data_IF_719573668497
#
_entry.id   IF_719573668497
#
_cell.length_a   1.000
_cell.length_b   1.000
_cell.length_c   1.000
_cell.angle_alpha   90.00
_cell.angle_beta   90.00
_cell.angle_gamma   90.00
#
_symmetry.space_group_name_H-M   'P 1'
#
loop_
_entity.id
_entity.type
_entity.pdbx_description
1 polymer ?
#
# COMPACT_ATOMS: atom_id res chain seq x y z
N UNK A 1 30.54 -40.93 -63.92
CA UNK A 1 29.65 -39.32 -63.46
C UNK A 1 29.22 -39.48 -62.00
N UNK A 2 29.23 -38.96 -60.82
CA UNK A 2 28.70 -38.90 -59.63
C UNK A 2 28.05 -37.41 -59.71
N UNK A 3 26.99 -37.32 -59.30
CA UNK A 3 26.19 -35.76 -59.09
C UNK A 3 26.09 -36.18 -57.95
N UNK A 4 26.72 -35.02 -56.56
CA UNK A 4 26.39 -34.51 -55.57
C UNK A 4 25.41 -33.67 -55.45
N UNK A 5 24.43 -34.55 -54.51
CA UNK A 5 23.84 -32.96 -53.84
C UNK A 5 23.89 -32.68 -53.30
N UNK A 6 23.96 -31.17 -52.93
CA UNK A 6 24.51 -30.49 -51.49
C UNK A 6 23.10 -29.61 -51.43
N UNK A 7 22.27 -30.30 -50.31
CA UNK A 7 20.90 -30.21 -49.43
C UNK A 7 21.52 -29.17 -48.53
N UNK A 8 21.34 -27.97 -48.74
CA UNK A 8 21.47 -27.01 -47.61
C UNK A 8 20.25 -27.21 -46.45
N UNK A 9 20.39 -26.75 -45.54
CA UNK A 9 19.17 -27.11 -44.52
C UNK A 9 19.14 -25.87 -43.78
N UNK A 10 18.21 -24.74 -43.93
CA UNK A 10 18.31 -23.15 -43.32
C UNK A 10 17.68 -23.70 -42.15
N UNK A 11 18.44 -23.26 -41.19
CA UNK A 11 18.44 -23.30 -39.38
C UNK A 11 17.42 -21.73 -39.51
N UNK A 12 16.36 -21.67 -39.56
CA UNK A 12 15.56 -20.14 -38.80
C UNK A 12 15.43 -20.60 -37.56
N UNK A 13 16.76 -19.81 -36.81
CA UNK A 13 16.47 -19.16 -35.55
C UNK A 13 15.55 -18.24 -35.06
N UNK A 14 14.00 -18.74 -34.73
CA UNK A 14 13.52 -17.47 -33.71
C UNK A 14 13.70 -17.37 -32.86
N UNK A 15 14.37 -16.49 -33.10
CA UNK A 15 14.56 -14.97 -31.62
C UNK A 15 13.04 -14.80 -31.60
N UNK A 16 12.76 -15.44 -29.75
CA UNK A 16 11.36 -14.90 -29.10
C UNK A 16 12.59 -13.88 -28.46
N UNK A 17 12.01 -12.63 -29.02
CA UNK A 17 12.80 -11.52 -28.45
C UNK A 17 11.48 -10.84 -27.27
N UNK A 18 12.21 -11.56 -25.84
CA UNK A 18 11.76 -10.73 -24.89
C UNK A 18 11.20 -9.57 -24.77
N UNK A 19 10.60 -9.16 -24.85
CA UNK A 19 10.12 -7.27 -24.88
C UNK A 19 9.86 -7.89 -23.22
N UNK A 20 11.12 -7.12 -22.93
CA UNK A 20 11.04 -6.37 -21.25
C UNK A 20 10.01 -5.44 -20.89
N UNK A 21 8.88 -5.80 -19.69
CA UNK A 21 7.97 -4.74 -19.69
C UNK A 21 8.64 -3.37 -19.14
N UNK A 22 8.28 -2.85 -20.08
CA UNK A 22 8.57 -0.77 -20.09
C UNK A 22 8.56 -0.50 -18.41
N UNK A 23 10.29 -0.53 -17.70
CA UNK A 23 10.60 -0.09 -16.44
C UNK A 23 9.57 1.09 -16.53
N UNK A 24 8.82 0.69 -15.02
CA UNK A 24 7.59 1.89 -15.02
C UNK A 24 8.58 3.43 -14.71
N UNK A 25 8.41 4.37 -15.51
CA UNK A 25 9.03 5.68 -14.90
C UNK A 25 8.51 5.70 -13.35
N UNK A 26 9.37 6.12 -12.94
CA UNK A 26 9.93 6.01 -11.50
C UNK A 26 9.68 7.26 -10.08
N UNK A 27 8.31 7.27 -10.59
CA UNK A 27 7.93 8.32 -9.74
C UNK A 27 7.09 7.70 -8.61
N UNK A 28 6.58 7.89 -7.11
CA UNK A 28 5.95 7.35 -6.25
C UNK A 28 4.70 7.60 -6.70
N UNK A 29 3.29 6.44 -6.93
CA UNK A 29 2.18 6.52 -7.60
C UNK A 29 1.71 7.56 -6.77
N UNK A 30 0.63 8.08 -7.05
CA UNK A 30 -0.41 9.37 -6.10
C UNK A 30 -2.13 9.03 -7.07
N UNK A 31 -3.09 9.11 -6.56
CA UNK A 31 -3.92 8.87 -6.84
C UNK A 31 -4.84 9.10 -5.50
N UNK A 32 -6.24 8.83 -5.87
CA UNK A 32 -7.66 9.54 -4.91
C UNK A 32 -8.00 8.66 -4.19
N UNK A 33 -8.67 8.16 -3.62
CA UNK A 33 -9.18 7.81 -2.40
C UNK A 33 -10.17 7.13 -3.29
N UNK A 34 -10.12 5.32 -3.35
CA UNK A 34 -10.63 4.66 -4.18
C UNK A 34 -10.09 4.05 -5.07
N UNK A 35 -8.68 4.24 -5.34
CA UNK A 35 -7.58 4.59 -6.83
C UNK A 35 -7.01 3.51 -5.85
N UNK A 36 -7.04 2.23 -6.68
CA UNK A 36 -5.99 1.04 -6.97
C UNK A 36 -4.88 1.79 -7.54
N UNK A 37 -3.76 1.60 -6.66
CA UNK A 37 -2.61 1.93 -6.79
C UNK A 37 -1.31 0.59 -6.89
N UNK A 38 -0.60 0.40 -7.98
CA UNK A 38 0.45 -0.68 -8.05
C UNK A 38 1.69 0.12 -6.77
N UNK A 39 2.04 -1.09 -6.17
CA UNK A 39 3.16 -0.52 -5.64
C UNK A 39 3.95 -2.15 -5.60
N UNK A 40 5.30 -1.44 -5.87
CA UNK A 40 6.94 -1.81 -6.09
C UNK A 40 7.70 -1.77 -5.29
N UNK A 41 8.26 -2.73 -4.15
CA UNK A 41 9.17 -2.35 -3.30
C UNK A 41 10.28 -3.85 -2.70
N UNK A 42 11.13 -3.68 -3.15
CA UNK A 42 11.85 -4.74 -2.41
C UNK A 42 11.38 -6.14 -3.15
N UNK A 43 10.79 -6.40 -4.21
CA UNK A 43 10.67 -8.29 -4.00
C UNK A 43 9.13 -8.27 -3.68
N UNK A 44 8.35 -7.07 -3.31
CA UNK A 44 6.87 -6.82 -2.83
C UNK A 44 6.53 -6.43 -4.56
N UNK A 45 5.17 -6.79 -4.68
CA UNK A 45 4.51 -6.28 -5.74
C UNK A 45 3.11 -6.42 -5.27
N UNK A 46 2.04 -5.03 -5.06
CA UNK A 46 0.78 -5.48 -4.51
C UNK A 46 0.15 -3.97 -5.02
N UNK A 47 -1.36 -4.93 -5.59
CA UNK A 47 -2.47 -3.44 -5.96
C UNK A 47 -3.14 -3.30 -4.20
N UNK A 48 -2.89 -2.16 -4.22
CA UNK A 48 -3.31 -0.81 -2.82
C UNK A 48 -4.50 -0.32 -2.83
N UNK A 49 -5.43 -0.10 -2.54
CA UNK A 49 -6.58 0.69 -2.31
C UNK A 49 -7.32 1.03 -0.73
N UNK A 50 -7.03 2.56 -0.79
CA UNK A 50 -7.22 3.10 -0.23
C UNK A 50 -8.99 3.85 -0.21
N UNK A 51 -9.73 3.51 0.65
CA UNK A 51 -10.69 3.76 0.35
C UNK A 51 -11.89 4.96 0.85
N UNK A 52 -11.54 5.49 1.94
CA UNK A 52 -12.29 6.47 2.60
C UNK A 52 -11.13 6.42 3.48
N UNK A 53 -11.38 7.71 4.46
CA UNK A 53 -10.89 8.19 5.67
C UNK A 53 -12.23 9.03 6.61
N UNK A 54 -12.51 8.12 7.51
CA UNK A 54 -13.87 8.18 8.25
C UNK A 54 -13.33 8.46 9.72
N UNK A 55 -13.78 9.53 10.67
CA UNK A 55 -13.76 9.61 11.92
C UNK A 55 -14.35 8.27 12.13
N UNK A 56 -13.82 8.17 13.49
CA UNK A 56 -14.44 6.81 14.61
C UNK A 56 -15.06 7.29 15.62
N UNK A 57 -15.71 7.06 16.62
CA UNK A 57 -17.00 7.51 17.86
C UNK A 57 -15.96 7.01 18.42
N UNK A 58 -15.69 5.39 18.58
CA UNK A 58 -15.06 4.78 20.03
C UNK A 58 -13.74 4.76 19.49
N UNK A 59 -12.55 4.73 20.64
CA UNK A 59 -11.62 4.46 20.48
C UNK A 59 -11.14 3.11 19.84
N UNK A 60 -10.44 2.10 18.96
CA UNK A 60 -10.68 0.92 18.64
C UNK A 60 -10.14 -0.06 19.80
N UNK A 61 -10.63 -0.94 20.33
CA UNK A 61 -9.72 -1.94 21.35
C UNK A 61 -8.53 -2.12 21.00
N UNK A 62 -7.87 -1.92 21.91
CA UNK A 62 -6.61 -2.49 22.35
C UNK A 62 -5.65 -1.49 22.79
N UNK A 63 -4.75 -1.59 23.00
CA UNK A 63 -3.46 -1.22 23.63
C UNK A 63 -3.38 -0.02 24.49
N UNK A 64 -3.19 -0.51 25.70
CA UNK A 64 -3.05 0.26 27.29
C UNK A 64 -1.40 -0.14 27.57
N UNK A 65 -0.93 1.04 27.13
CA UNK A 65 0.32 0.95 27.81
C UNK A 65 0.68 1.66 29.36
N UNK A 66 0.81 0.88 30.06
CA UNK A 66 1.12 1.43 32.29
C UNK A 66 -0.38 1.47 31.99
N UNK A 67 -1.13 1.02 31.96
CA UNK A 67 -2.64 0.72 32.38
C UNK A 67 -3.31 2.39 31.89
N UNK A 68 -2.97 3.17 31.09
CA UNK A 68 -3.53 4.01 30.69
C UNK A 68 -3.66 3.99 28.58
N UNK A 69 -5.02 4.41 28.06
CA UNK A 69 -5.25 4.01 27.04
C UNK A 69 -4.43 4.86 26.50
N UNK A 70 -3.94 4.65 25.29
CA UNK A 70 -2.75 5.31 24.59
C UNK A 70 -3.96 6.17 23.26
N UNK A 71 -5.20 6.43 23.71
CA UNK A 71 -5.73 7.17 23.10
C UNK A 71 -6.05 8.29 23.60
N UNK A 72 -5.98 9.96 23.24
CA UNK A 72 -6.03 10.71 23.72
C UNK A 72 -7.64 11.55 23.46
N UNK A 73 -7.60 11.83 24.50
CA UNK A 73 -9.26 12.29 24.99
C UNK A 73 -9.15 14.11 24.13
N UNK A 74 -8.18 14.58 23.35
CA UNK A 74 -8.26 15.45 22.59
C UNK A 74 -7.95 15.10 21.27
N UNK A 75 -9.16 15.33 20.58
CA UNK A 75 -9.40 15.23 19.17
C UNK A 75 -9.94 13.78 18.95
N UNK A 76 -9.99 12.85 17.74
CA UNK A 76 -10.60 11.55 17.70
C UNK A 76 -9.59 10.37 17.10
N UNK A 77 -10.02 9.44 17.42
CA UNK A 77 -9.99 8.12 16.10
C UNK A 77 -10.28 8.06 15.27
N UNK A 78 -9.74 7.97 14.06
CA UNK A 78 -9.83 8.02 12.60
C UNK A 78 -9.52 6.91 12.02
N UNK A 79 -10.11 5.91 11.14
CA UNK A 79 -9.72 5.09 10.39
C UNK A 79 -9.83 5.43 8.70
N UNK A 80 -8.64 4.63 8.09
CA UNK A 80 -9.25 4.09 6.88
C UNK A 80 -9.50 2.64 6.28
N UNK A 81 -10.59 2.33 5.67
CA UNK A 81 -10.34 1.14 5.24
C UNK A 81 -9.29 0.98 3.91
N UNK A 82 -8.62 -0.62 3.81
CA UNK A 82 -7.44 -0.36 2.60
C UNK A 82 -7.91 -1.95 2.80
N UNK A 83 -7.99 -1.97 1.15
CA UNK A 83 -7.39 -3.45 0.08
C UNK A 83 -6.33 -3.60 0.15
N UNK A 84 -5.83 -4.47 0.23
CA UNK A 84 -4.79 -4.96 -0.53
C UNK A 84 -4.43 -6.44 -1.35
N UNK A 85 -4.20 -6.23 -2.26
CA UNK A 85 -4.23 -7.41 -3.51
C UNK A 85 -3.08 -7.58 -3.78
N UNK A 86 -2.08 -8.66 -3.01
CA UNK A 86 -0.68 -9.46 -3.24
C UNK A 86 -0.43 -10.37 -4.20
N UNK A 87 0.34 -9.35 -5.24
CA UNK A 87 0.87 -10.13 -6.81
C UNK A 87 1.84 -11.14 -6.08
N UNK A 88 3.50 -10.37 -5.73
CA UNK A 88 4.60 -11.12 -5.33
C UNK A 88 4.94 -10.62 -3.99
N UNK A 89 5.04 -11.46 -3.35
CA UNK A 89 5.93 -11.33 -2.01
C UNK A 89 6.69 -12.31 -1.30
N UNK A 90 8.34 -11.84 -1.11
CA UNK A 90 9.14 -12.93 -0.59
C UNK A 90 8.82 -13.76 0.35
N UNK A 91 7.93 -13.48 0.93
CA UNK A 91 7.18 -14.43 2.11
C UNK A 91 6.01 -13.43 2.83
N UNK A 92 4.72 -14.27 3.31
CA UNK A 92 3.57 -14.15 3.42
C UNK A 92 3.74 -12.75 4.95
N UNK A 93 5.05 -12.59 5.63
CA UNK A 93 4.55 -11.23 6.35
C UNK A 93 5.51 -10.00 5.85
N UNK A 94 5.69 -10.14 4.76
CA UNK A 94 7.19 -9.16 4.04
C UNK A 94 5.55 -7.81 4.86
N UNK A 95 4.69 -7.83 4.04
CA UNK A 95 3.95 -6.22 4.29
C UNK A 95 3.47 -5.83 5.29
N UNK A 96 3.72 -7.13 5.84
CA UNK A 96 3.51 -6.34 7.46
C UNK A 96 4.73 -5.69 7.81
N UNK A 97 5.63 -5.93 7.45
CA UNK A 97 6.99 -5.00 8.24
C UNK A 97 7.11 -3.96 6.86
N UNK A 98 7.31 -3.91 5.74
CA UNK A 98 7.15 -3.25 5.07
C UNK A 98 6.65 -2.06 4.81
N UNK A 99 5.21 -1.83 5.21
CA UNK A 99 4.11 -1.44 5.02
C UNK A 99 3.65 -0.48 6.26
N UNK A 100 3.53 0.67 5.91
CA UNK A 100 2.83 2.13 7.68
C UNK A 100 2.51 3.14 6.64
N UNK A 101 1.06 3.20 7.10
CA UNK A 101 0.04 4.14 6.58
C UNK A 101 -0.21 5.47 6.93
N UNK A 102 0.49 6.75 6.99
CA UNK A 102 0.45 7.68 7.59
C UNK A 102 -0.68 8.73 7.39
N UNK A 103 -1.53 9.44 7.92
CA UNK A 103 -2.88 10.40 8.13
C UNK A 103 -1.72 11.51 7.65
N UNK A 104 -1.63 12.13 6.46
CA UNK A 104 -0.65 13.56 6.48
C UNK A 104 -1.56 14.73 6.31
N UNK A 105 -1.49 16.02 7.18
CA UNK A 105 -2.08 17.04 7.15
C UNK A 105 -1.88 17.97 5.71
N UNK A 106 -2.93 19.10 6.03
CA UNK A 106 -2.06 20.13 4.84
C UNK A 106 -0.81 20.77 5.27
N UNK A 107 0.01 21.02 6.27
CA UNK A 107 0.82 21.31 6.80
C UNK A 107 1.98 20.52 6.59
N UNK A 108 1.85 19.31 6.01
CA UNK A 108 3.00 17.88 6.63
C UNK A 108 3.43 17.46 7.95
N UNK A 109 2.21 17.63 8.51
CA UNK A 109 2.19 16.92 9.96
C UNK A 109 2.00 15.88 9.64
N UNK A 110 2.25 14.15 10.10
CA UNK A 110 2.10 13.30 9.94
C UNK A 110 1.70 12.37 11.02
N UNK A 111 0.28 11.64 10.80
CA UNK A 111 -0.54 10.81 12.12
C UNK A 111 0.27 9.46 11.99
N UNK A 112 1.28 8.88 12.51
CA UNK A 112 1.92 7.09 12.23
C UNK A 112 1.00 6.96 12.97
N UNK A 113 -0.07 5.56 11.71
CA UNK A 113 -0.69 4.59 12.72
C UNK A 113 -0.07 3.65 13.63
N UNK A 114 -1.62 3.60 14.44
CA UNK A 114 -1.89 3.27 15.68
C UNK A 114 -1.75 1.53 16.23
N UNK A 115 -0.83 0.74 16.43
CA UNK A 115 -1.64 -0.84 16.78
C UNK A 115 -2.87 -0.55 17.52
N UNK A 116 -3.78 -1.64 17.30
CA UNK A 116 -4.86 -1.97 17.67
C UNK A 116 -5.25 -3.12 17.50
N UNK A 117 -5.75 -3.61 18.33
CA UNK A 117 -6.11 -5.07 18.89
C UNK A 117 -7.98 -4.79 17.61
N UNK A 118 -8.01 -4.36 17.53
CA UNK A 118 -9.77 -4.00 16.26
C UNK A 118 -9.72 -5.89 15.29
N UNK A 119 -10.74 -6.21 15.71
CA UNK A 119 -10.78 -7.17 14.54
C UNK A 119 -10.43 -7.01 12.88
N UNK A 120 -10.82 -5.66 12.38
CA UNK A 120 -10.36 -5.34 10.94
C UNK A 120 -9.03 -4.82 11.06
N UNK A 121 -8.12 -4.84 12.23
CA UNK A 121 -6.88 -4.10 11.84
C UNK A 121 -6.18 -4.45 10.88
N UNK A 122 -5.65 -3.71 10.37
CA UNK A 122 -4.79 -3.60 8.52
C UNK A 122 -3.80 -4.63 8.72
N UNK A 123 -2.79 -4.53 9.98
CA UNK A 123 -1.58 -4.81 10.71
C UNK A 123 -1.57 -6.62 10.44
N UNK A 124 -2.64 -6.68 11.63
CA UNK A 124 -2.77 -8.53 11.85
C UNK A 124 -3.23 -9.01 10.49
N UNK A 125 -3.94 -8.55 9.66
CA UNK A 125 -4.33 -9.16 8.00
C UNK A 125 -3.23 -9.42 7.24
N UNK A 126 -1.62 -8.39 7.66
CA UNK A 126 -1.07 -8.41 6.84
C UNK A 126 -0.05 -9.34 7.07
N UNK A 127 -0.03 -9.88 8.42
CA UNK A 127 1.16 -10.90 9.02
C UNK A 127 0.48 -12.26 8.02
N UNK A 128 -0.66 -12.12 7.40
CA UNK A 128 -0.18 -13.69 6.34
C UNK A 128 -0.93 -13.76 5.07
N UNK A 129 -0.24 -12.62 4.20
CA UNK A 129 -0.60 -12.06 2.99
C UNK A 129 -0.04 -13.11 1.94
N UNK A 130 -0.14 -13.57 1.80
CA UNK A 130 1.10 -14.59 0.34
C UNK A 130 0.67 -14.21 -0.83
N UNK A 131 1.21 -14.41 -1.58
CA UNK A 131 0.97 -14.27 -2.93
C UNK A 131 0.03 -14.52 -3.80
N UNK A 132 -1.11 -14.06 -4.65
CA UNK A 132 -2.21 -14.24 -4.81
C UNK A 132 -3.45 -14.04 -4.11
N UNK A 133 -3.24 -13.41 -2.51
CA UNK A 133 -4.42 -13.19 -1.73
C UNK A 133 -5.11 -11.88 -1.91
N UNK A 134 -5.77 -11.58 -1.47
CA UNK A 134 -6.84 -10.24 -1.11
C UNK A 134 -6.52 -10.34 0.17
N UNK A 135 -6.16 -9.17 1.23
CA UNK A 135 -7.16 -8.78 2.48
C UNK A 135 -7.44 -7.65 2.85
N UNK A 136 -8.21 -7.64 3.50
CA UNK A 136 -8.91 -5.94 3.74
C UNK A 136 -9.02 -5.71 5.35
N UNK A 137 -8.30 -4.20 5.76
CA UNK A 137 -8.67 -4.02 7.10
C UNK A 137 -8.71 -2.67 7.03
N UNK A 138 -8.20 -2.04 8.47
CA UNK A 138 -8.04 -0.81 8.22
C UNK A 138 -7.02 -0.15 9.01
N UNK A 139 -6.50 0.74 8.81
CA UNK A 139 -5.77 1.70 9.65
C UNK A 139 -6.25 2.63 10.69
N UNK A 140 -5.50 3.11 11.90
CA UNK A 140 -5.98 4.08 12.96
C UNK A 140 -5.09 4.93 13.03
N UNK A 141 -5.81 6.04 13.38
CA UNK A 141 -5.04 7.61 13.50
C UNK A 141 -5.41 8.11 14.99
N UNK A 142 -4.67 8.97 15.48
CA UNK A 142 -4.91 9.54 16.40
C UNK A 142 -4.89 11.22 15.83
N UNK A 143 -6.24 11.62 15.23
CA UNK A 143 -6.52 13.09 14.96
C UNK A 143 -6.35 14.39 15.63
N UNK A 144 -5.30 15.15 15.99
CA UNK A 144 -6.03 16.09 17.16
C UNK A 144 -5.47 17.69 16.71
N UNK A 145 -5.26 17.63 15.71
CA UNK A 145 -4.63 19.03 15.09
C UNK A 145 -5.42 19.32 13.66
N UNK A 146 -5.04 19.17 13.00
CA UNK A 146 -5.59 19.17 11.46
C UNK A 146 -5.98 18.52 10.59
N UNK A 147 -7.14 17.96 10.12
CA UNK A 147 -7.92 16.78 9.29
C UNK A 147 -6.78 16.65 8.42
N UNK A 148 -6.38 15.49 8.28
CA UNK A 148 -6.02 14.83 7.12
C UNK A 148 -6.54 15.15 5.55
N UNK A 149 -5.51 15.28 4.89
CA UNK A 149 -5.66 15.07 3.74
C UNK A 149 -4.86 14.47 2.74
N UNK A 150 -4.14 13.70 2.97
CA UNK A 150 -3.67 12.34 2.26
C UNK A 150 -2.94 11.32 3.48
N UNK A 151 -3.38 10.37 2.74
CA UNK A 151 -2.90 8.83 3.35
C UNK A 151 -1.62 8.98 2.53
N UNK A 152 -0.23 8.37 2.99
CA UNK A 152 1.07 7.84 2.32
C UNK A 152 1.46 6.47 2.73
N UNK A 153 1.30 5.78 1.91
CA UNK A 153 2.37 4.75 2.18
C UNK A 153 3.63 4.52 2.28
N UNK A 154 4.70 4.12 3.31
CA UNK A 154 5.81 4.42 2.86
C UNK A 154 6.29 3.03 4.12
N UNK A 155 7.65 3.01 3.78
CA UNK A 155 8.00 1.76 4.80
C UNK A 155 8.74 2.34 5.63
N UNK A 156 8.45 1.76 6.92
CA UNK A 156 8.87 2.20 8.39
C UNK A 156 10.52 2.66 8.43
N UNK A 157 10.72 1.31 8.08
CA UNK A 157 12.60 1.50 8.24
C UNK A 157 13.44 2.39 7.46
N UNK A 158 13.39 2.92 5.98
CA UNK A 158 14.21 3.37 5.53
C UNK A 158 12.98 4.79 5.22
N UNK A 159 11.71 4.96 5.22
CA UNK A 159 11.05 6.23 5.21
C UNK A 159 10.58 6.76 3.80
N UNK A 160 10.95 5.61 2.72
CA UNK A 160 10.51 5.65 1.32
C UNK A 160 9.18 5.89 1.07
N UNK A 161 8.65 6.79 0.43
CA UNK A 161 7.12 6.53 0.17
C UNK A 161 7.02 5.91 -1.34
N UNK A 162 6.06 4.94 -0.88
CA UNK A 162 5.59 4.06 -1.57
C UNK A 162 4.56 4.33 -2.60
N UNK A 163 3.39 4.74 -1.87
CA UNK A 163 2.22 5.42 -2.86
C UNK A 163 1.74 6.52 -1.80
N UNK A 164 0.66 7.43 -2.57
CA UNK A 164 -0.08 8.47 -1.83
C UNK A 164 -1.70 8.52 -2.48
N UNK A 165 -2.23 8.39 -1.71
CA UNK A 165 -4.02 8.78 -1.81
C UNK A 165 -4.40 10.17 -1.27
N UNK A 166 -4.94 10.95 -2.42
CA UNK A 166 -5.22 12.10 -1.68
C UNK A 166 -6.84 12.24 -1.63
N UNK A 167 -7.60 12.95 -0.54
CA UNK A 167 -8.57 13.02 0.12
C UNK A 167 -9.52 13.94 -0.66
N UNK A 168 -8.74 15.10 -1.13
CA UNK A 168 -9.36 16.31 -1.54
C UNK A 168 -8.70 16.30 -2.93
N UNK A 169 -9.87 16.26 -4.18
CA UNK A 169 -10.13 16.50 -5.45
C UNK A 169 -9.83 17.86 -5.74
N UNK A 170 -8.70 18.83 -6.23
CA UNK A 170 -9.28 20.21 -6.42
C UNK A 170 -9.97 20.70 -7.58
N UNK A 171 -10.99 21.34 -6.76
CA UNK A 171 -12.32 21.81 -7.40
C UNK A 171 -13.75 21.15 -6.69
N UNK A 172 -13.51 19.93 -5.84
CA UNK A 172 -14.14 19.62 -5.21
C UNK A 172 -15.14 20.48 -3.99
N UNK A 173 -16.11 20.50 -4.03
CA UNK A 173 -17.07 21.61 -2.79
C UNK A 173 -16.44 21.27 -1.07
N UNK A 174 -15.57 22.10 -0.23
CA UNK A 174 -15.44 21.85 0.72
C UNK A 174 -16.86 21.60 1.53
N UNK A 175 -16.49 20.43 2.42
CA UNK A 175 -17.75 19.73 2.99
C UNK A 175 -17.71 20.68 3.70
#
# INVERSE_FOLDING_TARGET
MRRWFVVLVAVLAAVAGFVAPPASAEGTPIGNLGDTLRVEFKGIVADVTVHDVLPVDDPPPGYVANGSPRWINQGGPWKAPVTIHTIAAPNPFAMALAFTFNGVTPYADAYVSKHTDAPDSLESALRNAPPGSTVDGAVYWQVYRALVTNVVLLNPQTGDHLAQWNIWQPGAPLP
#
